data_IF_043429809633
#
_entry.id   IF_043429809633
#
_cell.length_a   1.000
_cell.length_b   1.000
_cell.length_c   1.000
_cell.angle_alpha   90.00
_cell.angle_beta   90.00
_cell.angle_gamma   90.00
#
_symmetry.space_group_name_H-M   'P 1'
#
loop_
_entity.id
_entity.type
_entity.pdbx_description
1 polymer ?
#
# COMPACT_ATOMS: atom_id res chain seq x y z
N UNK A 1 -8.95 2.12 6.18
CA UNK A 1 -7.85 3.23 6.36
C UNK A 1 -7.72 3.74 5.04
N UNK A 2 -6.72 4.88 5.27
CA UNK A 2 -6.10 5.63 4.24
C UNK A 2 -5.50 4.86 3.57
N UNK A 3 -4.53 4.17 4.00
CA UNK A 3 -3.24 3.38 3.14
C UNK A 3 -4.32 1.98 2.14
N UNK A 4 -5.58 2.02 2.47
CA UNK A 4 -6.27 1.51 1.24
C UNK A 4 -5.93 1.29 0.00
N UNK A 5 -4.48 0.82 -0.78
CA UNK A 5 -4.18 0.89 -1.75
C UNK A 5 -4.82 1.35 -3.50
N UNK A 6 -6.32 1.07 -2.92
CA UNK A 6 -6.91 1.21 -4.07
C UNK A 6 -7.38 2.72 -3.71
N UNK A 7 -7.92 2.97 -2.49
CA UNK A 7 -8.53 4.50 -2.24
C UNK A 7 -7.30 5.68 -2.62
N UNK A 8 -6.08 4.82 -2.56
CA UNK A 8 -4.45 5.59 -2.32
C UNK A 8 -4.59 6.38 -3.46
N UNK A 9 -4.56 5.23 -4.86
CA UNK A 9 -4.63 5.61 -5.89
C UNK A 9 -5.68 6.08 -6.59
N UNK A 10 -7.02 6.29 -6.52
CA UNK A 10 -7.84 6.93 -6.99
C UNK A 10 -7.26 8.49 -6.80
N UNK A 11 -6.42 9.40 -5.29
CA UNK A 11 -5.67 10.25 -4.82
C UNK A 11 -4.76 10.74 -5.72
N UNK A 12 -4.15 9.91 -5.91
CA UNK A 12 -2.21 9.91 -6.71
C UNK A 12 -2.66 9.39 -7.90
N UNK A 13 -3.27 10.77 -8.60
CA UNK A 13 -2.94 10.82 -10.25
C UNK A 13 -1.45 10.76 -10.79
N UNK A 14 -1.47 10.33 -11.99
CA UNK A 14 0.31 10.14 -12.13
C UNK A 14 0.55 11.81 -13.12
N UNK A 15 2.03 12.39 -12.51
CA UNK A 15 2.65 13.28 -12.20
C UNK A 15 3.13 13.66 -13.75
N UNK A 16 3.30 12.28 -14.33
CA UNK A 16 4.07 12.33 -15.62
C UNK A 16 3.81 11.26 -16.10
N UNK A 17 4.00 10.60 -18.00
CA UNK A 17 3.46 9.61 -18.25
C UNK A 17 4.84 8.37 -18.35
N UNK A 18 5.83 9.07 -17.40
CA UNK A 18 6.56 7.87 -16.85
C UNK A 18 6.01 6.86 -16.16
N UNK A 19 6.20 5.68 -16.20
CA UNK A 19 5.36 4.82 -15.28
C UNK A 19 6.70 4.60 -13.87
N UNK A 20 7.69 4.62 -14.07
CA UNK A 20 9.03 4.90 -13.12
C UNK A 20 8.70 5.90 -11.86
N UNK A 21 8.59 7.61 -12.34
CA UNK A 21 7.83 8.64 -11.75
C UNK A 21 6.58 8.19 -10.73
N UNK A 22 5.57 7.54 -11.80
CA UNK A 22 4.38 7.35 -10.84
C UNK A 22 4.40 6.44 -9.77
N UNK A 23 5.38 4.97 -10.12
CA UNK A 23 5.61 4.08 -9.18
C UNK A 23 6.10 4.69 -7.94
N UNK A 24 7.04 5.61 -8.05
CA UNK A 24 7.83 6.26 -6.99
C UNK A 24 7.37 7.18 -6.40
N UNK A 25 6.25 7.99 -6.96
CA UNK A 25 5.17 8.81 -6.67
C UNK A 25 4.46 8.21 -5.44
N UNK A 26 3.71 6.96 -6.16
CA UNK A 26 2.78 6.50 -5.22
C UNK A 26 3.43 5.46 -4.18
N UNK A 27 4.58 5.16 -4.68
CA UNK A 27 5.94 4.60 -3.11
C UNK A 27 5.60 5.45 -2.37
N UNK A 28 5.91 6.73 -2.33
CA UNK A 28 6.00 7.82 -1.64
C UNK A 28 5.16 8.41 -0.55
N UNK A 29 3.62 8.25 -1.30
CA UNK A 29 2.92 8.30 -0.66
C UNK A 29 2.22 7.07 0.43
N UNK A 30 2.68 6.22 -0.10
CA UNK A 30 2.38 4.92 1.20
C UNK A 30 3.07 5.25 1.92
N UNK A 31 4.40 5.56 2.34
CA UNK A 31 5.81 5.61 2.98
C UNK A 31 4.88 6.83 4.51
N UNK A 32 4.72 8.22 3.43
CA UNK A 32 4.12 9.03 3.90
C UNK A 32 2.76 9.05 5.08
N UNK A 33 2.30 8.69 4.56
CA UNK A 33 0.48 8.18 5.25
C UNK A 33 1.19 6.83 5.93
N UNK A 34 1.84 6.24 6.04
CA UNK A 34 2.41 5.37 7.35
C UNK A 34 2.85 5.49 8.32
N UNK A 35 3.96 6.75 7.75
CA UNK A 35 4.42 7.61 9.72
C UNK A 35 3.51 8.39 9.66
N UNK A 36 2.43 9.19 9.02
CA UNK A 36 1.54 9.60 9.43
C UNK A 36 0.96 9.34 10.54
N UNK A 37 0.22 7.75 10.05
CA UNK A 37 -0.12 6.66 11.10
C UNK A 37 0.19 6.55 12.25
N UNK A 38 1.82 6.24 12.19
CA UNK A 38 2.39 5.90 13.09
C UNK A 38 2.58 6.82 14.04
N UNK A 39 2.90 8.41 13.90
CA UNK A 39 3.21 8.97 15.01
C UNK A 39 1.86 9.89 15.57
N UNK A 40 0.15 8.91 14.79
CA UNK A 40 -0.88 9.35 15.08
C UNK A 40 -1.56 8.52 16.40
N UNK A 41 -1.06 8.31 17.27
CA UNK A 41 -1.15 6.84 17.88
C UNK A 41 -1.69 5.79 17.31
N UNK A 42 -0.63 4.89 17.94
CA UNK A 42 -0.58 3.00 18.02
C UNK A 42 -0.07 2.68 19.27
N UNK A 43 -0.94 2.26 19.94
CA UNK A 43 -0.57 1.05 21.23
C UNK A 43 -0.94 -0.06 20.66
N UNK A 44 0.14 -0.46 20.16
CA UNK A 44 0.05 -2.16 19.67
C UNK A 44 1.33 -3.10 19.78
N UNK A 45 1.53 -4.28 20.06
CA UNK A 45 2.51 -5.19 20.28
C UNK A 45 3.32 -5.21 18.93
N UNK A 46 4.63 -5.48 19.84
CA UNK A 46 5.79 -5.57 18.31
C UNK A 46 5.40 -6.73 17.66
N UNK A 47 4.40 -7.29 17.95
CA UNK A 47 3.87 -8.36 16.79
C UNK A 47 3.28 -7.99 15.45
N UNK A 48 2.30 -7.04 16.11
CA UNK A 48 1.43 -6.47 14.96
C UNK A 48 1.93 -5.54 14.53
N UNK A 49 2.96 -4.67 14.90
CA UNK A 49 4.06 -3.60 14.64
C UNK A 49 4.64 -4.15 13.08
N UNK A 50 5.34 -5.29 13.33
CA UNK A 50 5.94 -6.23 12.39
C UNK A 50 5.03 -6.95 11.25
N UNK A 51 3.63 -7.51 11.79
CA UNK A 51 3.04 -7.41 10.54
C UNK A 51 2.35 -6.33 9.56
N UNK A 52 2.04 -4.89 9.76
CA UNK A 52 1.62 -3.78 9.35
C UNK A 52 3.28 -3.45 8.41
N UNK A 53 4.27 -3.47 9.04
CA UNK A 53 5.29 -3.11 8.70
C UNK A 53 5.97 -4.24 7.17
N UNK A 54 5.24 -5.49 7.53
CA UNK A 54 5.49 -6.23 6.43
C UNK A 54 4.94 -5.94 5.65
N UNK A 55 3.78 -5.41 5.69
CA UNK A 55 2.30 -5.71 4.67
C UNK A 55 2.71 -4.67 3.60
N UNK A 56 3.21 -3.18 4.51
CA UNK A 56 3.77 -2.23 3.93
C UNK A 56 4.35 -2.36 2.66
N UNK A 57 6.09 -3.13 3.28
CA UNK A 57 6.95 -3.95 2.46
C UNK A 57 6.40 -4.43 1.18
N UNK A 58 5.35 -5.46 1.46
CA UNK A 58 4.66 -6.22 0.54
C UNK A 58 4.22 -5.42 -0.50
N UNK A 59 3.38 -4.53 -0.21
CA UNK A 59 2.66 -3.60 -1.48
C UNK A 59 3.64 -2.41 -1.93
N UNK A 60 5.03 -2.32 -1.82
CA UNK A 60 5.92 -1.92 -2.26
C UNK A 60 6.41 -2.57 -2.98
N UNK A 61 6.83 -3.81 -3.10
CA UNK A 61 7.30 -4.99 -3.27
C UNK A 61 6.61 -5.25 -4.95
N UNK A 62 5.26 -5.29 -5.12
CA UNK A 62 4.45 -5.80 -5.75
C UNK A 62 4.27 -4.17 -7.08
N UNK A 63 4.33 -3.13 -5.86
CA UNK A 63 4.17 -1.85 -7.47
C UNK A 63 5.38 -1.66 -7.55
N UNK A 64 6.98 -2.39 -7.06
CA UNK A 64 8.21 -2.30 -8.25
C UNK A 64 8.05 -3.72 -9.22
N UNK A 65 7.12 -4.38 -8.71
CA UNK A 65 7.85 -5.81 -9.78
C UNK A 65 6.54 -4.84 -11.24
N UNK A 66 5.20 -4.65 -11.06
CA UNK A 66 4.38 -4.32 -11.73
C UNK A 66 5.14 -3.13 -12.60
N UNK A 67 6.15 -2.03 -12.19
CA UNK A 67 6.81 -0.73 -13.03
C UNK A 67 7.71 -1.57 -14.09
N UNK A 68 8.11 -2.56 -13.53
CA UNK A 68 9.22 -3.58 -14.24
C UNK A 68 8.84 -4.24 -15.46
N UNK A 69 7.63 -4.38 -15.10
CA UNK A 69 6.77 -5.38 -16.69
C UNK A 69 6.89 -4.42 -17.69
N UNK A 70 7.63 -5.01 -18.90
CA UNK A 70 6.97 -4.86 -20.19
C UNK A 70 5.95 -4.29 -20.88
N UNK A 71 4.90 -4.61 -19.76
CA UNK A 71 3.44 -4.98 -20.70
C UNK A 71 2.69 -3.43 -20.46
N UNK A 72 3.23 -2.84 -19.59
CA UNK A 72 3.25 -1.46 -19.01
C UNK A 72 4.34 -0.21 -19.62
N UNK A 73 3.49 1.05 -20.34
CA UNK A 73 4.13 1.63 -21.14
C UNK A 73 4.15 3.24 -20.26
N UNK A 74 3.47 3.39 -19.66
CA UNK A 74 3.04 4.36 -19.41
C UNK A 74 2.24 4.23 -17.93
N UNK A 75 2.03 5.72 -17.42
CA UNK A 75 1.70 5.63 -15.84
C UNK A 75 0.02 5.09 -15.33
N UNK A 76 -0.90 5.14 -16.35
CA UNK A 76 -1.97 5.22 -16.50
C UNK A 76 -2.51 3.26 -17.00
N UNK A 77 -1.27 2.97 -17.51
CA UNK A 77 -1.17 1.78 -17.74
C UNK A 77 -0.50 0.62 -16.50
N UNK A 78 0.07 1.12 -15.88
CA UNK A 78 0.79 1.22 -14.36
C UNK A 78 -0.11 1.30 -13.49
N UNK A 79 -0.89 2.05 -13.41
CA UNK A 79 -2.07 2.31 -12.71
C UNK A 79 -3.08 1.14 -12.44
N UNK A 80 -3.77 0.72 -13.58
CA UNK A 80 -4.70 -0.34 -13.80
C UNK A 80 -4.00 -1.79 -13.41
N UNK A 81 -2.64 -1.75 -13.77
CA UNK A 81 -2.01 -3.08 -13.67
C UNK A 81 -1.86 -3.07 -11.98
N UNK A 82 -1.56 -2.14 -11.48
CA UNK A 82 -1.57 -2.34 -10.09
C UNK A 82 -3.17 -2.38 -9.22
N UNK A 83 -4.40 -1.63 -9.51
CA UNK A 83 -5.40 -1.64 -9.48
C UNK A 83 -5.95 -3.08 -9.48
N UNK A 84 -5.44 -3.79 -10.77
CA UNK A 84 -5.95 -5.51 -11.14
C UNK A 84 -5.16 -5.99 -10.41
N UNK A 85 -3.71 -5.94 -10.31
CA UNK A 85 -3.03 -7.07 -9.04
C UNK A 85 -3.91 -6.97 -7.17
N UNK A 86 -4.11 -5.87 -7.09
CA UNK A 86 -4.70 -5.25 -5.84
C UNK A 86 -6.38 -6.25 -5.72
N UNK A 87 -7.18 -6.36 -6.87
CA UNK A 87 -8.21 -6.91 -6.73
C UNK A 87 -8.17 -7.97 -7.19
N UNK A 88 -7.40 -8.86 -7.66
CA UNK A 88 -7.08 -10.50 -7.80
C UNK A 88 -6.02 -10.96 -6.69
N UNK A 89 -5.46 -10.10 -5.80
CA UNK A 89 -4.69 -10.87 -4.90
C UNK A 89 -5.18 -10.43 -3.55
N UNK A 90 -5.54 -10.85 -2.48
CA UNK A 90 -5.59 -10.80 -0.99
C UNK A 90 -4.86 -9.76 -0.46
N UNK A 91 -5.06 -8.41 -0.30
CA UNK A 91 -4.36 -7.28 -0.52
C UNK A 91 -3.90 -7.74 1.10
N UNK A 92 -2.42 -7.48 1.38
CA UNK A 92 -1.68 -7.93 2.81
C UNK A 92 -1.80 -7.27 3.71
N UNK A 93 -2.43 -5.83 3.46
CA UNK A 93 -2.95 -5.07 4.59
C UNK A 93 -4.51 -5.07 5.10
N UNK A 94 -4.59 -5.98 4.78
CA UNK A 94 -6.92 -6.14 4.85
C UNK A 94 -6.14 -7.43 5.89
N UNK A 95 -5.55 -8.29 5.81
CA UNK A 95 -4.85 -9.26 6.88
C UNK A 95 -4.17 -8.88 7.70
N UNK A 96 -3.50 -7.78 7.45
CA UNK A 96 -2.71 -6.98 8.86
C UNK A 96 -4.17 -6.25 9.52
N UNK A 97 -5.31 -5.70 9.17
CA UNK A 97 -6.30 -4.84 9.53
C UNK A 97 -7.12 -5.76 10.61
N UNK A 98 -7.18 -6.75 9.89
CA UNK A 98 -8.11 -8.24 10.73
C UNK A 98 -7.18 -8.31 11.89
N UNK A 99 -5.96 -8.28 12.07
CA UNK A 99 -5.12 -9.27 13.10
C UNK A 99 -4.96 -7.60 13.80
N UNK A 100 -5.20 -6.32 13.64
CA UNK A 100 -5.28 -5.75 14.39
C UNK A 100 -6.76 -5.35 14.85
N UNK A 101 -7.79 -5.60 14.33
CA UNK A 101 -8.29 -5.26 14.91
C UNK A 101 -9.15 -6.64 16.06
N UNK A 102 -8.74 -7.72 16.08
CA UNK A 102 -8.90 -8.82 17.36
C UNK A 102 -7.99 -8.11 18.34
N UNK A 103 -6.71 -8.13 18.15
CA UNK A 103 -5.80 -7.39 19.21
C UNK A 103 -6.61 -6.28 19.94
N UNK A 104 -7.15 -5.53 19.60
CA UNK A 104 -7.60 -3.94 19.88
C UNK A 104 -9.59 -4.54 20.87
N UNK A 105 -9.93 -5.93 20.18
CA UNK A 105 -10.56 -6.39 20.63
C UNK A 105 -10.29 -7.15 22.21
N UNK A 106 -9.03 -7.17 21.75
CA UNK A 106 -8.65 -7.97 23.51
C UNK A 106 -8.12 -7.28 24.15
N UNK A 107 -8.11 -6.18 24.09
CA UNK A 107 -7.52 -4.87 24.97
C UNK A 107 -8.80 -4.54 25.77
N UNK A 108 -10.04 -4.38 25.31
CA UNK A 108 -11.39 -3.99 25.68
C UNK A 108 -12.30 -4.80 26.22
#
# INVERSE_FOLDING_TARGET
ERINPSKLLIRVAPISNDKNDYANYVIAQIEQEFEHNLTQQIYISNACWNYISTAKNATIQMIRKASVSENVTDANGLRELILKDLFEKEVPSNTALSYIKNEVSELW
#
